data_IF_707303933225
#
_entry.id   IF_707303933225
#
_cell.length_a   1.000
_cell.length_b   1.000
_cell.length_c   1.000
_cell.angle_alpha   90.00
_cell.angle_beta   90.00
_cell.angle_gamma   90.00
#
_symmetry.space_group_name_H-M   'P 1'
#
loop_
_entity.id
_entity.type
_entity.pdbx_description
1 polymer ?
#
# COMPACT_ATOMS: atom_id res chain seq x y z
N UNK A 1 2.92 3.98 34.78
CA UNK A 1 1.99 4.73 33.90
C UNK A 1 1.31 3.97 32.77
N UNK A 2 0.04 3.04 32.47
CA UNK A 2 0.20 2.34 31.78
C UNK A 2 -0.80 3.10 31.08
N UNK A 3 -0.28 3.49 29.45
CA UNK A 3 -1.43 4.68 28.56
C UNK A 3 -1.78 3.53 28.17
N UNK A 4 -3.81 3.77 28.54
CA UNK A 4 -5.01 3.07 28.29
C UNK A 4 -4.49 3.28 26.38
N UNK A 5 -4.58 2.96 25.83
CA UNK A 5 -4.60 2.58 24.11
C UNK A 5 -6.32 2.40 23.89
N UNK A 6 -6.53 3.35 24.07
CA UNK A 6 -8.21 3.31 23.51
C UNK A 6 -7.95 3.86 21.94
N UNK A 7 -8.30 3.26 21.04
CA UNK A 7 -8.80 3.90 20.17
C UNK A 7 -7.68 3.36 18.95
N UNK A 8 -6.47 2.80 18.84
CA UNK A 8 -5.15 2.67 17.75
C UNK A 8 -5.87 1.98 16.52
N UNK A 9 -5.41 3.08 15.27
CA UNK A 9 -6.11 2.29 14.52
C UNK A 9 -5.29 0.76 13.92
N UNK A 10 -6.30 -0.23 13.48
CA UNK A 10 -6.04 -1.41 13.25
C UNK A 10 -4.42 -1.34 12.39
N UNK A 11 -4.72 -0.24 11.40
CA UNK A 11 -3.54 -0.48 10.45
C UNK A 11 -1.63 -0.11 11.52
N UNK A 12 -2.15 0.60 12.42
CA UNK A 12 -1.55 1.31 13.71
C UNK A 12 -0.46 -0.01 14.45
N UNK A 13 -1.33 -0.58 14.82
CA UNK A 13 -1.51 -2.04 15.45
C UNK A 13 -1.11 -2.92 14.34
N UNK A 14 -1.15 -3.10 13.36
CA UNK A 14 -0.73 -4.24 12.61
C UNK A 14 1.09 -3.81 12.49
N UNK A 15 1.17 -2.35 12.08
CA UNK A 15 2.68 -1.79 11.90
C UNK A 15 3.56 -2.32 13.16
N UNK A 16 3.27 -1.50 14.63
CA UNK A 16 3.58 -1.81 15.30
C UNK A 16 4.03 -3.28 15.91
N UNK A 17 3.13 -4.14 16.03
CA UNK A 17 3.29 -5.65 16.33
C UNK A 17 4.27 -6.53 15.44
N UNK A 18 4.49 -5.86 14.15
CA UNK A 18 5.15 -6.55 13.73
C UNK A 18 6.68 -6.67 13.55
N UNK A 19 7.28 -7.68 13.51
CA UNK A 19 8.50 -8.15 14.23
C UNK A 19 9.64 -6.82 14.40
N UNK A 20 10.09 -6.88 14.92
CA UNK A 20 11.33 -5.60 14.88
C UNK A 20 12.87 -5.83 13.85
N UNK A 21 12.95 -5.29 13.28
CA UNK A 21 14.80 -5.15 12.72
C UNK A 21 15.33 -4.03 12.62
N UNK A 22 16.78 -4.36 12.78
CA UNK A 22 18.17 -3.23 13.13
C UNK A 22 17.81 -2.18 10.77
N UNK A 23 17.38 -1.50 11.26
CA UNK A 23 17.96 -0.23 9.97
C UNK A 23 19.63 -0.66 9.65
N UNK A 24 20.03 -1.33 8.56
CA UNK A 24 21.41 -1.04 8.33
C UNK A 24 22.13 0.41 8.26
N UNK A 25 21.53 1.17 7.65
CA UNK A 25 21.94 2.62 7.38
C UNK A 25 22.23 3.49 9.02
N UNK A 26 20.72 3.24 9.58
CA UNK A 26 20.88 4.39 10.75
C UNK A 26 21.19 3.43 12.64
N UNK A 27 21.13 2.43 11.93
CA UNK A 27 20.75 1.20 13.25
C UNK A 27 20.23 1.01 14.16
N UNK A 28 18.94 1.73 14.13
CA UNK A 28 17.80 1.60 14.90
C UNK A 28 16.52 0.51 14.69
N UNK A 29 16.35 0.11 15.89
CA UNK A 29 15.45 -1.18 15.63
C UNK A 29 13.63 -0.65 15.36
N UNK A 30 13.44 -0.97 14.31
CA UNK A 30 12.14 -0.77 13.48
C UNK A 30 11.57 -1.61 13.61
N UNK A 31 10.03 -1.52 13.34
CA UNK A 31 9.02 -2.83 12.97
C UNK A 31 8.97 -2.79 11.54
N UNK A 32 9.29 -4.38 10.96
CA UNK A 32 9.41 -4.54 9.69
C UNK A 32 8.30 -4.05 8.42
N UNK A 33 7.41 -3.21 8.98
CA UNK A 33 6.60 -2.77 8.45
C UNK A 33 7.14 -1.35 7.86
N UNK A 34 7.54 -0.76 8.53
CA UNK A 34 8.72 0.27 8.06
C UNK A 34 10.09 0.21 7.39
N UNK A 35 10.26 -1.35 7.48
CA UNK A 35 11.84 -1.19 6.48
C UNK A 35 11.22 -1.94 5.30
N UNK A 36 12.10 -1.83 4.52
CA UNK A 36 12.48 -2.65 2.83
C UNK A 36 13.77 -3.40 3.18
N UNK A 37 13.23 -4.66 3.21
CA UNK A 37 14.13 -5.96 3.15
C UNK A 37 15.06 -6.11 1.58
N UNK A 38 16.30 -5.88 1.86
CA UNK A 38 17.08 -6.23 0.78
C UNK A 38 18.02 -7.71 0.87
N UNK A 39 17.80 -8.42 -0.48
CA UNK A 39 18.51 -9.14 -0.02
C UNK A 39 19.61 -9.74 -1.61
N UNK A 40 20.62 -10.48 -1.32
CA UNK A 40 21.54 -10.50 -2.32
C UNK A 40 20.59 -11.85 -3.27
N UNK A 41 20.97 -11.18 -4.86
CA UNK A 41 20.04 -12.06 -5.87
C UNK A 41 21.35 -12.53 -6.54
N UNK A 42 21.31 -13.70 -7.55
CA UNK A 42 22.58 -14.12 -8.24
C UNK A 42 21.57 -14.54 -9.57
N UNK A 43 22.30 -13.37 -10.48
CA UNK A 43 22.21 -13.49 -11.66
C UNK A 43 23.69 -14.45 -12.43
N UNK A 44 22.70 -15.37 -13.05
CA UNK A 44 23.69 -16.30 -14.09
C UNK A 44 23.81 -15.55 -15.32
N UNK A 45 25.54 -15.50 -15.40
CA UNK A 45 25.87 -15.27 -16.80
C UNK A 45 24.94 -15.59 -17.82
N UNK A 46 24.55 -14.93 -18.90
CA UNK A 46 23.54 -14.80 -20.07
C UNK A 46 24.55 -14.02 -21.04
N UNK A 47 24.84 -14.99 -22.28
CA UNK A 47 25.90 -14.54 -23.32
C UNK A 47 27.25 -13.78 -22.87
N UNK A 48 26.77 -12.34 -23.45
CA UNK A 48 27.94 -11.34 -23.29
C UNK A 48 28.46 -11.13 -21.50
N UNK A 49 27.16 -10.78 -21.13
CA UNK A 49 26.63 -10.26 -19.28
C UNK A 49 27.70 -11.22 -18.29
N UNK A 50 28.91 -11.28 -18.07
CA UNK A 50 28.93 -11.99 -16.32
C UNK A 50 27.91 -11.98 -15.66
N UNK A 51 28.29 -13.25 -14.47
CA UNK A 51 27.39 -13.44 -13.40
C UNK A 51 27.66 -12.24 -12.62
N UNK A 52 26.25 -11.58 -12.08
CA UNK A 52 26.20 -10.55 -10.90
C UNK A 52 26.07 -11.27 -9.49
N UNK A 53 26.12 -10.24 -8.51
CA UNK A 53 25.48 -11.02 -7.14
C UNK A 53 24.78 -9.05 -6.65
N UNK A 54 23.71 -9.04 -6.35
CA UNK A 54 22.60 -7.80 -6.83
C UNK A 54 22.14 -7.73 -5.37
N UNK A 55 22.29 -6.76 -4.50
CA UNK A 55 21.52 -6.31 -3.17
C UNK A 55 20.16 -5.46 -4.00
N UNK A 56 19.14 -6.46 -4.06
CA UNK A 56 17.62 -6.28 -4.34
C UNK A 56 16.49 -5.83 -3.69
N UNK A 57 15.68 -5.25 -3.37
CA UNK A 57 14.39 -5.47 -2.30
C UNK A 57 13.67 -6.92 -3.30
N UNK A 58 13.36 -7.49 -1.99
CA UNK A 58 12.92 -9.01 -1.64
C UNK A 58 11.64 -8.81 -0.77
N UNK A 59 10.19 -9.45 -1.09
CA UNK A 59 8.99 -8.88 -0.83
C UNK A 59 8.29 -7.64 -0.94
N UNK A 60 8.85 -6.73 -1.59
CA UNK A 60 8.14 -5.26 -1.79
C UNK A 60 6.76 -5.66 -2.47
N UNK A 61 7.22 -6.23 -3.73
CA UNK A 61 6.02 -6.57 -4.97
C UNK A 61 5.23 -7.55 -4.29
N UNK A 62 5.46 -8.90 -4.07
CA UNK A 62 5.24 -9.57 -3.51
C UNK A 62 5.24 -10.13 -2.10
N UNK A 63 4.38 -11.52 -1.36
CA UNK A 63 5.13 -11.55 -0.32
C UNK A 63 6.24 -12.62 -0.24
N UNK A 64 7.40 -12.08 0.26
CA UNK A 64 8.09 -12.70 0.35
C UNK A 64 8.17 -14.83 0.56
N UNK A 65 9.00 -14.79 -0.35
CA UNK A 65 8.99 -16.62 -0.44
C UNK A 65 9.78 -17.03 0.70
N UNK A 66 10.46 -17.78 1.69
CA UNK A 66 11.24 -17.55 2.56
C UNK A 66 12.88 -17.90 1.99
N UNK A 67 13.36 -16.81 1.77
CA UNK A 67 14.67 -16.49 1.24
C UNK A 67 15.89 -17.10 1.93
N UNK A 68 16.35 -18.03 2.14
CA UNK A 68 17.65 -18.28 2.86
C UNK A 68 18.69 -17.28 2.40
N UNK A 69 19.38 -16.55 3.76
CA UNK A 69 20.46 -15.64 3.05
C UNK A 69 20.53 -14.78 4.32
N UNK A 70 22.00 -13.77 4.28
CA UNK A 70 21.85 -12.51 4.99
C UNK A 70 20.90 -11.69 3.85
N UNK A 71 19.87 -11.33 5.08
CA UNK A 71 19.26 -9.87 4.52
C UNK A 71 19.59 -8.54 5.18
N UNK A 72 19.46 -7.67 4.49
CA UNK A 72 19.63 -6.05 5.03
C UNK A 72 18.35 -5.95 4.83
N UNK A 73 18.22 -4.81 5.72
CA UNK A 73 16.77 -3.75 6.16
C UNK A 73 17.44 -2.21 5.57
N UNK A 74 16.45 -1.68 5.53
CA UNK A 74 16.37 -0.47 5.14
C UNK A 74 15.42 0.59 5.15
N UNK A 75 15.08 1.60 5.91
CA UNK A 75 13.95 2.07 6.18
C UNK A 75 13.32 2.74 4.60
N UNK A 76 12.14 2.40 4.88
CA UNK A 76 11.01 3.09 3.33
C UNK A 76 11.53 4.47 2.11
N UNK A 77 12.22 5.34 3.63
CA UNK A 77 13.09 6.46 2.75
C UNK A 77 13.94 6.51 2.32
N UNK A 78 13.66 7.48 0.70
CA UNK A 78 14.54 7.52 -0.08
C UNK A 78 16.00 7.88 0.22
N UNK A 79 15.80 9.15 1.01
CA UNK A 79 17.39 9.18 1.57
C UNK A 79 18.06 8.38 2.29
N UNK A 80 17.96 7.60 3.27
CA UNK A 80 18.25 6.47 3.85
C UNK A 80 18.74 5.19 2.88
N UNK A 81 17.86 5.34 1.60
CA UNK A 81 17.97 4.11 0.97
C UNK A 81 19.50 4.79 -0.06
N UNK A 82 19.75 6.24 -0.33
CA UNK A 82 20.56 6.73 -1.52
C UNK A 82 21.94 6.90 -0.41
N UNK A 83 21.82 6.14 0.85
CA UNK A 83 23.02 6.55 1.62
C UNK A 83 23.68 5.17 1.31
N UNK A 84 23.01 4.10 0.96
CA UNK A 84 23.72 2.94 0.77
C UNK A 84 24.56 3.21 -0.09
N UNK A 85 24.65 3.72 -0.84
CA UNK A 85 25.57 4.40 -1.90
C UNK A 85 27.03 5.44 -1.40
N UNK A 86 26.91 5.65 0.13
CA UNK A 86 27.57 6.64 0.44
C UNK A 86 29.44 5.51 1.06
N UNK A 87 30.43 5.97 1.03
CA UNK A 87 31.21 5.13 1.07
C UNK A 87 31.65 5.37 2.52
N UNK A 88 31.09 5.54 3.11
CA UNK A 88 30.86 5.91 4.64
C UNK A 88 29.51 5.50 5.13
N UNK A 89 29.59 4.25 6.32
CA UNK A 89 28.30 4.03 7.03
C UNK A 89 28.42 2.69 7.56
N UNK A 90 27.37 2.75 8.95
CA UNK A 90 27.24 1.65 9.31
C UNK A 90 26.75 0.05 8.61
N UNK A 91 26.35 0.15 7.55
CA UNK A 91 25.85 -1.02 6.34
C UNK A 91 27.14 -1.42 5.85
N UNK A 92 28.37 -0.90 5.41
CA UNK A 92 29.70 -1.14 4.81
C UNK A 92 29.99 -2.60 5.65
N UNK A 93 30.35 -2.92 6.30
CA UNK A 93 31.08 -3.93 7.00
C UNK A 93 29.57 -5.20 6.14
N UNK A 94 28.65 -5.50 5.90
CA UNK A 94 27.70 -5.84 5.39
C UNK A 94 27.98 -6.74 3.85
N UNK A 95 28.06 -4.94 3.41
CA UNK A 95 28.16 -5.04 2.27
C UNK A 95 29.34 -5.47 1.85
N UNK A 96 30.72 -4.57 2.19
CA UNK A 96 31.81 -5.90 1.93
C UNK A 96 32.31 -7.13 2.30
N UNK A 97 31.43 -7.38 3.32
CA UNK A 97 31.49 -8.95 4.02
C UNK A 97 31.06 -9.93 2.78
N UNK A 98 30.15 -9.38 1.60
CA UNK A 98 30.29 -11.02 0.72
C UNK A 98 30.45 -10.13 -0.18
N UNK A 99 31.56 -11.46 -0.48
CA UNK A 99 32.32 -11.04 -1.90
C UNK A 99 31.26 -11.07 -3.64
N UNK A 100 31.76 -10.01 -4.06
CA UNK A 100 31.34 -9.74 -5.18
C UNK A 100 29.96 -9.26 -5.63
N UNK A 101 29.34 -8.86 -4.18
CA UNK A 101 27.91 -8.16 -3.73
C UNK A 101 28.04 -6.66 -4.57
N UNK A 102 26.81 -6.11 -5.39
CA UNK A 102 27.03 -5.10 -6.00
C UNK A 102 25.57 -4.29 -6.05
N UNK A 103 25.59 -2.83 -5.56
CA UNK A 103 24.31 -2.33 -5.47
C UNK A 103 24.52 -1.88 -7.17
N UNK A 104 23.00 -1.70 -7.43
CA UNK A 104 22.35 -1.89 -8.55
C UNK A 104 22.70 -0.23 -8.64
N UNK A 105 22.59 0.54 -9.69
CA UNK A 105 22.92 2.33 -9.76
C UNK A 105 21.36 2.77 -9.90
N UNK A 106 20.23 1.76 -9.96
CA UNK A 106 19.11 2.07 -10.02
C UNK A 106 18.40 1.46 -8.81
N UNK A 107 18.84 1.54 -7.64
CA UNK A 107 18.28 0.18 -6.78
C UNK A 107 17.15 1.44 -6.20
N UNK A 108 17.06 2.63 -5.99
CA UNK A 108 16.11 3.37 -5.42
C UNK A 108 14.79 3.60 -6.54
N UNK A 109 15.20 3.42 -7.90
CA UNK A 109 14.06 3.33 -8.77
C UNK A 109 13.57 1.84 -8.58
N UNK A 110 14.29 0.76 -8.32
CA UNK A 110 13.52 -0.45 -8.71
C UNK A 110 12.78 -0.35 -7.54
N UNK A 111 13.12 -0.30 -5.98
CA UNK A 111 12.02 0.00 -4.94
C UNK A 111 11.11 0.67 -4.92
N UNK A 112 10.90 1.75 -5.67
CA UNK A 112 9.89 3.11 -6.15
C UNK A 112 8.84 2.11 -6.82
N UNK A 113 8.94 1.74 -8.22
CA UNK A 113 8.63 0.53 -9.03
C UNK A 113 8.26 -0.38 -8.20
N UNK A 114 8.56 -0.94 -7.48
CA UNK A 114 8.00 -2.43 -6.47
C UNK A 114 7.35 -1.80 -5.45
N UNK A 115 7.23 -0.52 -5.13
CA UNK A 115 5.99 -0.10 -4.07
C UNK A 115 4.68 0.17 -4.49
N UNK A 116 5.34 1.30 -5.67
CA UNK A 116 3.76 1.33 -6.95
C UNK A 116 3.15 0.04 -6.69
N UNK A 117 3.71 -1.16 -7.15
CA UNK A 117 3.27 -2.59 -7.39
C UNK A 117 2.30 -2.99 -6.40
N UNK A 118 3.05 -2.74 -5.07
CA UNK A 118 2.52 -3.52 -3.94
C UNK A 118 0.90 -2.95 -3.92
N UNK A 119 0.78 -1.67 -4.48
CA UNK A 119 -0.30 -1.25 -3.75
C UNK A 119 -1.33 -2.08 -4.81
N UNK A 120 -0.95 -2.23 -6.16
CA UNK A 120 -1.94 -3.11 -6.96
C UNK A 120 -1.96 -4.01 -7.42
N UNK A 121 -0.94 -4.81 -6.10
CA UNK A 121 -1.55 -6.10 -5.77
C UNK A 121 -1.94 -6.38 -4.41
N UNK A 122 -1.96 -5.93 -3.77
CA UNK A 122 -2.75 -5.61 -2.41
C UNK A 122 -4.48 -5.70 -2.77
N UNK A 123 -4.60 -4.23 -4.06
CA UNK A 123 -5.98 -4.21 -4.16
C UNK A 123 -6.79 -5.60 -5.37
N UNK A 124 -5.22 -6.36 -5.88
CA UNK A 124 -5.68 -7.07 -6.54
C UNK A 124 -6.25 -8.43 -5.73
N UNK A 125 -5.40 -8.56 -4.36
CA UNK A 125 -5.53 -9.38 -3.83
C UNK A 125 -6.99 -9.35 -2.85
N UNK A 126 -7.30 -8.58 -2.72
CA UNK A 126 -8.53 -7.90 -1.80
C UNK A 126 -9.90 -8.27 -2.76
N UNK A 127 -9.75 -7.73 -4.28
CA UNK A 127 -10.80 -8.12 -5.29
C UNK A 127 -10.75 -9.41 -5.22
N UNK A 128 -9.44 -10.47 -4.95
CA UNK A 128 -9.42 -11.83 -5.39
C UNK A 128 -10.55 -12.54 -4.05
N UNK A 129 -10.24 -12.18 -2.85
CA UNK A 129 -10.64 -12.42 -1.59
C UNK A 129 -12.06 -11.94 -1.79
N UNK A 130 -12.89 -10.86 -1.66
CA UNK A 130 -13.91 -10.56 -1.98
C UNK A 130 -14.60 -11.20 -2.68
N UNK A 131 -14.35 -11.83 -3.87
CA UNK A 131 -14.89 -12.79 -4.85
C UNK A 131 -15.28 -14.23 -4.09
N UNK A 132 -14.89 -14.59 -3.64
CA UNK A 132 -14.37 -15.94 -3.21
C UNK A 132 -15.30 -16.18 -1.48
N UNK A 133 -15.75 -14.58 -1.08
CA UNK A 133 -16.16 -14.71 0.15
C UNK A 133 -17.44 -15.34 -0.10
N UNK A 134 -18.18 -16.44 1.07
CA UNK A 134 -19.46 -17.05 0.52
C UNK A 134 -20.27 -16.07 0.50
N UNK A 135 -21.31 -16.14 -0.34
CA UNK A 135 -22.47 -14.95 -0.60
C UNK A 135 -23.50 -15.06 1.14
N UNK A 136 -23.68 -16.08 1.92
CA UNK A 136 -23.92 -16.13 2.72
C UNK A 136 -24.33 -15.91 4.64
N UNK A 137 -22.26 -15.39 4.20
CA UNK A 137 -21.50 -15.13 5.34
C UNK A 137 -21.96 -13.65 6.04
N UNK A 138 -22.84 -13.00 5.15
CA UNK A 138 -22.75 -11.83 5.46
C UNK A 138 -24.28 -11.66 6.19
N UNK A 139 -25.05 -12.44 6.09
CA UNK A 139 -26.06 -11.86 6.52
C UNK A 139 -26.14 -12.15 8.19
N UNK A 140 -25.60 -13.01 8.53
CA UNK A 140 -25.59 -13.42 10.04
C UNK A 140 -24.61 -11.81 10.70
N UNK A 141 -23.84 -11.44 10.22
CA UNK A 141 -23.20 -10.74 11.18
C UNK A 141 -23.77 -9.10 10.64
N UNK A 142 -24.09 -8.17 11.72
CA UNK A 142 -24.76 -6.88 12.04
C UNK A 142 -23.60 -6.55 10.93
N UNK A 143 -24.54 -5.19 9.68
CA UNK A 143 -24.20 -4.26 9.00
C UNK A 143 -23.05 -5.14 8.38
N UNK A 144 -23.52 -5.59 6.87
CA UNK A 144 -22.54 -6.19 5.71
C UNK A 144 -21.32 -5.39 5.86
N UNK A 145 -19.96 -5.87 6.40
CA UNK A 145 -18.92 -4.52 6.54
C UNK A 145 -18.17 -5.00 4.98
N UNK A 146 -18.37 -3.87 4.51
CA UNK A 146 -17.70 -3.53 3.15
C UNK A 146 -15.99 -2.58 3.22
N UNK A 147 -15.37 -3.17 2.37
CA UNK A 147 -13.75 -2.99 2.36
C UNK A 147 -13.73 -1.27 1.98
N UNK A 148 -14.36 -1.41 0.71
CA UNK A 148 -14.65 0.17 0.19
C UNK A 148 -15.87 0.67 -0.43
N UNK A 149 -16.38 1.44 0.18
CA UNK A 149 -17.02 2.41 0.12
C UNK A 149 -17.30 3.83 -0.07
N UNK A 150 -17.99 4.05 -1.06
CA UNK A 150 -18.60 5.96 -1.46
C UNK A 150 -18.14 6.77 -0.13
N UNK A 151 -17.31 7.62 0.04
CA UNK A 151 -17.55 9.06 0.89
C UNK A 151 -18.32 10.03 1.28
N UNK A 152 -19.27 10.07 1.77
CA UNK A 152 -20.53 11.08 1.62
C UNK A 152 -20.02 12.34 1.98
N UNK A 153 -19.40 13.29 1.11
CA UNK A 153 -18.90 14.43 0.98
C UNK A 153 -18.04 14.56 2.66
N UNK A 154 -17.09 15.46 2.64
CA UNK A 154 -15.90 15.83 3.86
C UNK A 154 -16.71 16.51 4.88
N UNK A 155 -18.12 16.83 4.74
CA UNK A 155 -18.61 17.04 5.97
C UNK A 155 -19.98 16.13 6.55
N UNK A 156 -19.71 14.89 6.00
CA UNK A 156 -20.84 13.58 5.97
C UNK A 156 -20.45 12.78 7.33
N UNK A 157 -20.99 12.93 8.22
CA UNK A 157 -20.73 12.07 9.19
C UNK A 157 -21.32 10.94 9.24
N UNK A 158 -20.16 9.48 8.57
CA UNK A 158 -20.83 8.43 8.67
C UNK A 158 -21.48 7.84 10.15
N UNK A 159 -22.31 7.18 10.44
CA UNK A 159 -22.84 7.24 12.21
C UNK A 159 -22.11 5.43 12.08
N UNK A 160 -21.09 5.15 11.22
CA UNK A 160 -20.10 3.89 11.81
C UNK A 160 -18.41 4.00 10.81
N UNK A 161 -17.99 5.07 11.26
CA UNK A 161 -16.46 5.38 10.97
C UNK A 161 -15.53 4.56 11.65
N UNK A 162 -15.54 3.84 12.01
CA UNK A 162 -15.44 2.73 12.85
C UNK A 162 -14.58 1.35 11.72
N UNK A 163 -13.40 0.96 12.08
CA UNK A 163 -12.66 0.67 11.12
C UNK A 163 -11.94 1.11 9.78
N UNK A 164 -12.38 2.82 9.43
CA UNK A 164 -11.96 3.19 7.48
C UNK A 164 -10.66 3.46 8.48
N UNK A 165 -9.79 2.94 7.27
CA UNK A 165 -7.81 3.06 7.53
C UNK A 165 -7.19 4.06 6.64
N UNK A 166 -7.81 4.37 5.14
CA UNK A 166 -7.78 5.27 4.53
C UNK A 166 -8.76 6.05 4.03
N UNK A 167 -8.62 7.31 3.20
CA UNK A 167 -9.09 7.78 2.31
C UNK A 167 -8.50 7.66 1.05
N UNK A 168 -9.17 7.52 0.14
CA UNK A 168 -8.79 7.35 -1.85
C UNK A 168 -9.64 8.47 -1.95
N UNK A 169 -8.28 9.78 -2.71
CA UNK A 169 -9.45 10.83 -3.97
C UNK A 169 -8.48 10.36 -5.23
N UNK A 170 -9.86 10.11 -5.57
CA UNK A 170 -9.34 9.52 -7.44
C UNK A 170 -9.71 10.65 -8.12
N UNK A 171 -9.46 12.05 -7.80
CA UNK A 171 -9.35 13.24 -8.52
C UNK A 171 -8.22 13.15 -9.52
N UNK A 172 -8.34 13.26 -10.88
CA UNK A 172 -6.90 13.28 -11.53
C UNK A 172 -6.72 12.14 -11.82
N UNK A 173 -7.20 10.95 -11.86
CA UNK A 173 -6.93 9.85 -12.28
C UNK A 173 -7.43 9.73 -13.46
N UNK A 174 -6.69 9.04 -14.38
CA UNK A 174 -7.03 8.49 -16.02
C UNK A 174 -8.12 7.46 -15.91
N UNK A 175 -9.45 7.61 -16.33
CA UNK A 175 -9.99 6.10 -16.02
C UNK A 175 -10.12 5.45 -16.99
N UNK A 176 -9.61 3.61 -16.64
CA UNK A 176 -9.81 3.16 -17.48
C UNK A 176 -11.14 2.65 -18.67
N UNK A 177 -10.42 2.54 -20.06
CA UNK A 177 -11.40 2.53 -20.95
C UNK A 177 -12.52 1.21 -20.70
N UNK A 178 -13.72 1.49 -21.28
CA UNK A 178 -14.74 0.10 -20.54
C UNK A 178 -13.81 -1.21 -20.65
N UNK A 179 -13.76 -1.24 -21.90
CA UNK A 179 -13.25 -2.83 -22.65
C UNK A 179 -12.32 -3.20 -22.86
N UNK A 180 -11.19 -2.28 -22.15
CA UNK A 180 -9.75 -3.03 -22.62
C UNK A 180 -9.74 -4.28 -21.34
N UNK A 181 -8.59 -5.28 -22.00
CA UNK A 181 -8.24 -6.48 -21.40
C UNK A 181 -7.38 -6.57 -20.48
N UNK A 182 -7.83 -6.05 -19.31
CA UNK A 182 -7.08 -5.96 -18.25
C UNK A 182 -6.71 -7.10 -17.39
N UNK A 183 -5.82 -7.74 -17.93
CA UNK A 183 -5.53 -8.64 -17.03
C UNK A 183 -3.78 -7.95 -16.34
N UNK A 184 -4.41 -8.16 -14.90
CA UNK A 184 -4.18 -7.66 -13.37
C UNK A 184 -2.49 -8.31 -13.33
N UNK A 185 -2.31 -9.97 -13.99
CA UNK A 185 -1.23 -10.33 -14.32
C UNK A 185 -0.08 -9.65 -14.84
N UNK A 186 -0.33 -9.09 -15.61
CA UNK A 186 0.70 -7.77 -16.48
C UNK A 186 0.75 -6.24 -15.82
N UNK A 187 0.90 -6.44 -14.42
CA UNK A 187 0.90 -4.65 -14.11
C UNK A 187 2.43 -3.81 -14.85
N UNK A 188 2.13 -3.27 -15.53
CA UNK A 188 3.02 -2.71 -16.45
C UNK A 188 4.46 -1.93 -15.84
N UNK A 189 5.62 -2.08 -16.15
CA UNK A 189 6.28 -1.22 -15.18
C UNK A 189 6.22 0.19 -15.56
N UNK A 190 6.20 0.84 -14.58
CA UNK A 190 5.69 2.30 -14.87
C UNK A 190 6.94 3.42 -15.55
N UNK A 191 6.22 3.78 -16.71
CA UNK A 191 7.10 4.72 -17.77
C UNK A 191 8.27 5.72 -17.08
N UNK A 192 7.45 6.05 -16.00
CA UNK A 192 8.23 7.53 -15.16
C UNK A 192 8.10 7.18 -13.70
N UNK A 193 8.57 7.54 -13.02
CA UNK A 193 8.21 7.90 -11.56
C UNK A 193 8.44 8.95 -11.09
N UNK A 194 6.79 9.30 -10.30
CA UNK A 194 6.88 10.44 -9.52
C UNK A 194 7.58 11.24 -8.36
N UNK A 195 8.37 12.39 -8.78
CA UNK A 195 9.47 12.86 -8.09
C UNK A 195 9.05 13.59 -6.99
N UNK A 196 7.96 14.58 -6.87
CA UNK A 196 7.48 15.18 -5.88
C UNK A 196 5.90 14.56 -6.02
N UNK A 197 5.83 14.03 -4.30
CA UNK A 197 4.34 14.03 -4.27
C UNK A 197 4.01 14.63 -3.13
N UNK A 198 2.63 15.40 -2.84
CA UNK A 198 2.11 16.45 -2.11
C UNK A 198 2.12 15.13 -0.79
N UNK A 199 2.10 15.94 0.60
CA UNK A 199 2.01 15.21 1.65
C UNK A 199 0.53 14.58 1.87
N UNK A 200 -0.06 13.39 2.08
CA UNK A 200 -1.49 12.89 2.35
C UNK A 200 -2.11 13.99 3.50
N UNK A 201 -3.05 14.57 3.36
CA UNK A 201 -3.87 15.29 4.29
C UNK A 201 -4.22 14.31 5.40
N UNK A 202 -4.48 15.09 6.33
CA UNK A 202 -5.34 13.69 7.47
C UNK A 202 -6.38 14.42 7.80
N UNK A 203 -7.68 13.57 7.05
CA UNK A 203 -8.58 14.02 7.72
C UNK A 203 -9.53 13.54 8.88
N UNK A 204 -10.30 14.26 9.60
CA UNK A 204 -10.64 14.08 10.95
C UNK A 204 -11.67 13.25 10.59
N UNK A 205 -12.29 11.91 11.29
CA UNK A 205 -13.57 10.80 10.84
C UNK A 205 -14.41 11.29 12.83
N UNK A 206 -12.96 11.77 13.56
CA UNK A 206 -14.14 11.62 14.54
C UNK A 206 -13.15 12.74 15.46
N UNK A 207 -13.23 12.93 16.46
CA UNK A 207 -12.47 13.60 18.12
C UNK A 207 -11.27 12.72 18.53
N UNK A 208 -11.42 11.65 18.25
CA UNK A 208 -10.50 10.75 18.58
C UNK A 208 -9.21 9.89 17.17
N UNK A 209 -9.98 10.57 16.06
CA UNK A 209 -9.52 9.59 14.95
C UNK A 209 -9.19 10.34 13.43
N UNK A 210 -8.21 10.71 13.26
CA UNK A 210 -7.42 11.04 11.82
C UNK A 210 -7.03 10.45 11.03
N UNK A 211 -7.79 9.86 9.83
CA UNK A 211 -7.39 9.06 8.57
C UNK A 211 -6.56 9.99 7.39
N UNK A 212 -5.65 8.96 7.26
CA UNK A 212 -5.13 9.80 5.74
C UNK A 212 -5.28 9.68 4.52
N UNK A 213 -5.51 11.27 3.57
CA UNK A 213 -6.19 11.06 2.40
C UNK A 213 -5.37 10.57 1.42
N UNK A 214 -5.17 10.04 0.64
CA UNK A 214 -4.12 9.57 -0.39
C UNK A 214 -5.07 10.07 -2.04
N UNK A 215 -4.17 11.16 -2.42
CA UNK A 215 -4.39 11.44 -3.39
C UNK A 215 -3.81 10.63 -4.53
N UNK A 216 -4.15 10.06 -5.17
CA UNK A 216 -3.73 8.98 -5.98
C UNK A 216 -3.09 9.10 -7.73
N UNK A 217 -3.45 10.18 -8.11
CA UNK A 217 -3.28 10.65 -9.50
C UNK A 217 -1.66 11.64 -9.01
N UNK A 218 -1.45 12.25 -7.70
CA UNK A 218 0.13 12.39 -7.04
C UNK A 218 0.72 11.29 -7.00
N UNK A 219 0.16 10.71 -6.30
CA UNK A 219 1.21 9.30 -6.07
C UNK A 219 1.40 8.45 -7.06
N UNK A 220 1.09 8.21 -8.27
CA UNK A 220 0.85 7.22 -9.23
C UNK A 220 1.32 8.09 -10.60
N UNK A 221 2.04 7.76 -11.31
CA UNK A 221 2.32 8.05 -12.84
C UNK A 221 0.91 7.48 -13.60
N UNK A 222 0.87 8.60 -14.45
CA UNK A 222 0.02 8.46 -16.07
C UNK A 222 -0.40 6.93 -16.27
N UNK A 223 1.08 6.37 -16.01
CA UNK A 223 0.74 5.25 -17.00
C UNK A 223 0.19 3.99 -16.34
N UNK A 224 0.16 4.02 -14.53
CA UNK A 224 -0.48 3.32 -13.73
C UNK A 224 -2.21 3.89 -13.21
N UNK A 225 -2.60 4.58 -14.13
CA UNK A 225 -3.65 5.59 -13.38
C UNK A 225 -5.00 4.64 -13.97
N UNK A 226 -5.12 4.10 -14.94
CA UNK A 226 -6.61 3.33 -15.70
C UNK A 226 -6.04 2.21 -14.73
N UNK A 227 -4.99 1.48 -14.36
CA UNK A 227 -4.96 -0.04 -13.49
C UNK A 227 -5.19 0.39 -11.80
N UNK A 228 -5.10 1.61 -11.68
CA UNK A 228 -6.07 2.34 -10.05
C UNK A 228 -7.35 2.12 -10.20
N UNK A 229 -7.65 2.73 -11.09
CA UNK A 229 -9.00 3.23 -11.49
C UNK A 229 -10.30 1.75 -11.60
N UNK A 230 -9.52 1.14 -12.67
CA UNK A 230 -10.16 -0.52 -12.53
C UNK A 230 -10.19 -1.37 -11.77
N UNK A 231 -8.91 -1.56 -10.79
CA UNK A 231 -8.76 -2.05 -9.54
C UNK A 231 -10.12 -1.56 -8.26
N UNK A 232 -10.22 0.00 -8.34
CA UNK A 232 -10.72 0.07 -6.75
C UNK A 232 -12.46 0.17 -7.36
N UNK A 233 -12.66 0.82 -8.80
CA UNK A 233 -13.97 0.22 -9.26
C UNK A 233 -14.03 -1.22 -9.69
N UNK A 234 -13.54 -2.32 -9.48
CA UNK A 234 -14.02 -4.10 -9.77
C UNK A 234 -14.29 -4.00 -8.09
N UNK A 235 -13.95 -3.56 -7.67
CA UNK A 235 -14.31 -3.36 -6.13
C UNK A 235 -15.03 -3.13 -5.53
N UNK A 236 -15.44 -1.76 -5.64
CA UNK A 236 -16.82 -1.48 -5.75
C UNK A 236 -17.61 -1.61 -6.35
N UNK A 237 -17.81 -2.53 -7.43
CA UNK A 237 -18.54 -3.36 -8.18
C UNK A 237 -19.02 -4.58 -7.74
N UNK A 238 -18.08 -5.17 -7.26
CA UNK A 238 -18.12 -6.60 -6.60
C UNK A 238 -19.21 -6.67 -5.19
N UNK A 239 -18.69 -5.47 -4.62
CA UNK A 239 -19.34 -5.51 -3.01
C UNK A 239 -20.50 -4.66 -2.88
N UNK A 240 -21.02 -3.85 -4.32
CA UNK A 240 -22.08 -2.66 -4.38
C UNK A 240 -23.54 -4.18 -4.42
N UNK A 241 -23.67 -5.22 -4.83
CA UNK A 241 -24.82 -6.32 -4.78
C UNK A 241 -24.83 -6.89 -3.65
N UNK A 242 -23.73 -6.92 -2.86
CA UNK A 242 -24.19 -7.63 -1.45
C UNK A 242 -24.38 -6.86 -0.16
N UNK A 243 -24.60 -5.66 -0.14
CA UNK A 243 -25.54 -5.21 0.77
C UNK A 243 -26.71 -5.10 0.87
N UNK A 244 -27.27 -5.37 1.68
CA UNK A 244 -28.58 -5.54 1.45
C UNK A 244 -29.59 -4.12 0.67
N UNK A 245 -30.39 -4.57 -0.48
CA UNK A 245 -31.22 -3.50 -0.69
C UNK A 245 -31.93 -2.73 0.19
N UNK A 246 -31.57 -1.66 0.31
CA UNK A 246 -31.73 -0.50 1.01
C UNK A 246 -33.58 -0.03 0.72
N UNK A 247 -34.27 0.06 1.56
CA UNK A 247 -35.67 -0.02 1.34
C UNK A 247 -35.16 1.72 1.55
N UNK A 248 -35.91 2.47 0.57
CA UNK A 248 -35.86 3.84 -0.06
C UNK A 248 -34.88 4.45 0.38
N UNK A 249 -34.25 4.88 -1.56
CA UNK A 249 -33.75 5.74 -1.96
C UNK A 249 -34.07 5.86 -3.39
N UNK A 250 -35.24 6.95 -3.52
CA UNK A 250 -35.66 7.15 -4.91
C UNK A 250 -35.06 7.42 -5.75
N UNK A 251 -35.10 7.07 -7.11
CA UNK A 251 -34.63 7.89 -8.26
C UNK A 251 -34.04 9.05 -8.48
N UNK A 252 -33.51 9.28 -8.33
CA UNK A 252 -32.46 10.60 -8.91
C UNK A 252 -31.77 10.43 -10.25
N UNK A 253 -32.12 10.43 -11.11
CA UNK A 253 -31.91 10.66 -12.32
C UNK A 253 -31.38 12.36 -12.42
N UNK A 254 -29.72 11.90 -12.79
CA UNK A 254 -29.31 13.67 -13.49
C UNK A 254 -28.91 14.15 -11.79
N UNK A 255 -27.95 13.65 -11.61
CA UNK A 255 -26.44 14.65 -10.93
C UNK A 255 -24.89 14.46 -11.49
N UNK A 256 -24.70 15.58 -12.32
CA UNK A 256 -23.58 15.51 -12.19
C UNK A 256 -22.90 14.75 -11.36
N UNK A 257 -21.48 14.18 -12.44
CA UNK A 257 -20.58 13.26 -11.83
C UNK A 257 -19.49 14.15 -11.21
N UNK A 258 -19.78 14.48 -10.06
CA UNK A 258 -19.16 15.62 -9.18
C UNK A 258 -17.25 14.84 -8.82
N UNK A 259 -16.83 16.38 -9.91
CA UNK A 259 -15.42 16.15 -10.01
C UNK A 259 -14.41 15.59 -8.95
N UNK A 260 -15.06 15.28 -7.64
CA UNK A 260 -14.10 14.70 -6.16
C UNK A 260 -14.82 13.55 -5.96
N UNK A 261 -14.30 12.31 -6.44
CA UNK A 261 -14.51 11.03 -6.36
C UNK A 261 -13.76 10.20 -4.96
N UNK A 262 -14.16 10.59 -3.50
CA UNK A 262 -13.50 9.99 -2.48
C UNK A 262 -13.98 8.62 -2.19
N UNK A 263 -13.19 8.02 -1.99
CA UNK A 263 -13.51 6.33 -1.63
C UNK A 263 -12.92 6.12 -0.12
N UNK A 264 -13.77 5.43 0.87
CA UNK A 264 -13.35 5.48 2.04
C UNK A 264 -13.00 3.87 2.24
N UNK A 265 -11.97 3.75 2.52
CA UNK A 265 -10.93 2.14 2.69
C UNK A 265 -11.16 1.54 3.74
N UNK A 266 -12.03 0.69 4.23
CA UNK A 266 -11.89 -0.07 5.76
C UNK A 266 -11.27 -1.63 5.87
N UNK A 267 -10.96 -1.49 7.32
CA UNK A 267 -10.95 -3.43 7.79
C UNK A 267 -11.55 -3.79 7.59
N UNK A 268 -11.49 -5.28 6.59
CA UNK A 268 -12.69 -6.20 6.61
C UNK A 268 -11.71 -7.58 7.44
N UNK A 269 -12.72 -7.86 8.61
CA UNK A 269 -11.59 -9.47 9.14
C UNK A 269 -11.87 -10.43 8.13
N UNK A 270 -10.92 -10.76 7.58
CA UNK A 270 -11.41 -12.02 6.53
C UNK A 270 -10.89 -13.35 8.07
N UNK A 271 -11.87 -13.79 7.89
CA UNK A 271 -11.66 -15.29 9.04
C UNK A 271 -10.30 -15.81 9.71
N UNK A 272 -9.95 -16.21 10.40
CA UNK A 272 -8.86 -17.25 11.18
C UNK A 272 -7.52 -16.62 11.14
N UNK A 273 -6.96 -16.10 9.82
CA UNK A 273 -6.11 -16.08 9.30
C UNK A 273 -5.27 -14.24 9.14
N UNK A 274 -5.48 -13.75 9.89
CA UNK A 274 -5.12 -12.10 10.48
C UNK A 274 -4.91 -11.43 9.37
N UNK A 275 -5.07 -11.52 8.40
CA UNK A 275 -5.25 -10.32 7.50
C UNK A 275 -6.90 -9.81 7.03
N UNK A 276 -6.48 -8.96 7.50
CA UNK A 276 -7.72 -7.66 7.70
C UNK A 276 -7.79 -6.68 6.07
N UNK A 277 -8.13 -6.71 5.18
CA UNK A 277 -8.12 -6.55 3.77
C UNK A 277 -7.85 -5.19 3.24
N UNK A 278 -8.67 -4.37 3.79
CA UNK A 278 -7.91 -2.57 4.04
C UNK A 278 -6.65 -2.01 4.37
N UNK A 279 -6.03 -3.01 5.78
CA UNK A 279 -4.95 -2.63 6.38
C UNK A 279 -3.91 -2.93 5.52
N UNK A 280 -3.57 -4.33 4.58
CA UNK A 280 -2.68 -4.20 3.81
C UNK A 280 -2.37 -2.68 2.86
N UNK A 281 -3.59 -2.35 2.07
CA UNK A 281 -3.27 -1.63 1.10
C UNK A 281 -3.34 -0.32 1.75
N UNK A 282 -3.97 -0.26 2.83
CA UNK A 282 -3.06 1.20 4.18
C UNK A 282 -1.68 1.31 4.18
N UNK A 283 -1.14 0.16 4.63
CA UNK A 283 -0.03 -0.20 4.66
C UNK A 283 0.87 -0.14 3.38
N UNK A 284 0.80 -0.05 2.31
CA UNK A 284 0.85 -0.20 0.85
C UNK A 284 1.29 1.15 0.49
N UNK A 285 0.52 1.94 0.84
CA UNK A 285 0.31 3.13 0.22
C UNK A 285 1.11 3.82 1.28
N UNK A 286 1.26 4.10 2.66
CA UNK A 286 2.02 4.67 3.75
C UNK A 286 3.62 4.56 3.54
N UNK A 287 3.87 2.92 3.07
CA UNK A 287 5.14 2.93 2.54
C UNK A 287 5.97 3.66 1.59
N UNK A 288 4.91 3.85 0.34
CA UNK A 288 5.24 4.57 -0.34
C UNK A 288 5.41 6.26 -0.73
N UNK A 289 4.13 6.62 0.28
CA UNK A 289 4.42 7.90 1.03
C UNK A 289 5.68 8.36 1.69
N UNK A 290 5.94 7.42 2.87
CA UNK A 290 7.30 7.55 3.60
C UNK A 290 8.62 7.73 2.39
N UNK A 291 8.34 6.91 1.54
CA UNK A 291 9.26 6.48 0.01
C UNK A 291 9.62 8.33 -0.42
N UNK A 292 8.29 9.13 -0.31
CA UNK A 292 8.46 10.03 -0.88
C UNK A 292 9.10 11.06 0.39
N UNK A 293 9.42 10.55 1.61
CA UNK A 293 10.18 11.59 1.96
C UNK A 293 8.90 11.84 3.37
N UNK A 294 7.78 11.81 3.47
CA UNK A 294 6.73 11.65 4.55
C UNK A 294 6.51 11.13 5.85
N UNK A 295 6.02 11.31 7.02
CA UNK A 295 6.08 10.19 8.31
C UNK A 295 7.16 10.73 9.09
N UNK A 296 6.95 9.44 10.12
CA UNK A 296 7.68 9.60 11.14
C UNK A 296 7.73 11.05 11.90
N UNK A 297 7.01 12.32 11.79
CA UNK A 297 7.47 13.45 12.48
C UNK A 297 6.00 14.24 12.91
N UNK A 298 4.83 13.33 12.85
CA UNK A 298 3.76 14.18 13.71
C UNK A 298 3.00 13.37 14.77
N UNK A 299 4.11 12.59 15.98
CA UNK A 299 3.79 12.61 17.33
C UNK A 299 5.16 12.99 17.99
#
# INVERSE_FOLDING_TARGET
MQLVLTNVDHRTVKMLTSRTRMCCVTRELRPVAHLIRLTPIYFPSTGDRPHSLQLLPDGVAESSTASKGKSLYVTCHRDYIKRLYEPKGPHLPFIRGISSLQLPPNLVDIIHAQLLSRVLWELRYILRRIRHLPKGHLESQKKTQRVLVRWPNPKGQMDSANGVVALLDLAGLTPAPVDSPFDLKEIPFPASLPQNVPSPLMTPLSEHQDVPTYHLASLFPPSLHAYLHKSLWSIFHVERPRGVPNTSSSDTKGKEQSEHELLAMSTLEASSNGSALGTDVAIALWRLVCFHGYGWEQT
#
